data_IF_253770555222
#
_entry.id   IF_253770555222
#
_cell.length_a   1.000
_cell.length_b   1.000
_cell.length_c   1.000
_cell.angle_alpha   90.00
_cell.angle_beta   90.00
_cell.angle_gamma   90.00
#
_symmetry.space_group_name_H-M   'P 1'
#
loop_
_entity.id
_entity.type
_entity.pdbx_description
1 polymer ?
#
# COMPACT_ATOMS: atom_id res chain seq x y z
N UNK A 1 -6.84 -41.93 -5.47
CA UNK A 1 -6.14 -41.94 -6.90
C UNK A 1 -6.68 -41.52 -7.75
N UNK A 2 -6.21 -40.11 -7.56
CA UNK A 2 -6.57 -39.03 -8.87
C UNK A 2 -5.61 -38.88 -9.65
N UNK A 3 -5.81 -39.23 -11.09
CA UNK A 3 -5.21 -39.22 -12.33
C UNK A 3 -4.85 -38.26 -12.49
N UNK A 4 -3.56 -37.67 -12.48
CA UNK A 4 -2.92 -36.12 -13.18
C UNK A 4 -2.28 -36.97 -14.32
N UNK A 5 -2.67 -36.45 -15.70
CA UNK A 5 -2.48 -36.66 -17.27
C UNK A 5 -2.09 -35.24 -17.33
N UNK A 6 -0.64 -35.21 -16.97
CA UNK A 6 -0.04 -33.39 -17.65
C UNK A 6 0.25 -33.37 -19.00
N UNK A 7 -0.18 -32.87 -20.09
CA UNK A 7 0.13 -33.16 -21.27
C UNK A 7 1.39 -32.22 -21.60
N UNK A 8 2.19 -32.39 -21.93
CA UNK A 8 3.50 -31.88 -22.86
C UNK A 8 3.17 -30.71 -23.58
N UNK A 9 3.02 -29.41 -23.54
CA UNK A 9 2.60 -28.42 -24.88
C UNK A 9 3.92 -28.16 -24.92
N UNK A 10 4.63 -28.45 -26.16
CA UNK A 10 6.09 -28.15 -26.91
C UNK A 10 5.67 -26.44 -27.66
N UNK A 11 7.21 -26.25 -26.66
CA UNK A 11 7.74 -24.68 -26.94
C UNK A 11 7.92 -24.68 -28.54
N UNK A 12 7.31 -24.59 -29.46
CA UNK A 12 7.72 -24.24 -30.66
C UNK A 12 8.50 -22.59 -30.69
N UNK A 13 10.13 -22.40 -30.95
CA UNK A 13 10.74 -21.53 -30.91
C UNK A 13 10.03 -20.72 -32.26
N UNK A 14 9.37 -19.77 -32.13
CA UNK A 14 9.42 -18.84 -33.24
C UNK A 14 10.58 -17.84 -33.27
N UNK A 15 11.32 -17.68 -33.80
CA UNK A 15 12.44 -16.94 -34.29
C UNK A 15 12.06 -15.73 -35.04
N UNK A 16 11.59 -14.19 -34.50
CA UNK A 16 11.22 -12.62 -34.56
C UNK A 16 12.64 -12.40 -35.17
N UNK A 17 12.30 -12.27 -36.49
CA UNK A 17 13.46 -11.67 -37.14
C UNK A 17 13.36 -9.92 -36.98
N UNK A 18 13.89 -9.39 -36.20
CA UNK A 18 13.52 -7.79 -36.51
C UNK A 18 13.95 -7.32 -37.91
N UNK A 19 13.46 -6.47 -38.02
CA UNK A 19 13.46 -5.53 -39.98
C UNK A 19 14.89 -4.66 -39.34
N UNK A 20 15.67 -4.59 -39.83
CA UNK A 20 16.96 -4.06 -39.59
C UNK A 20 16.22 -2.29 -40.54
N UNK A 21 16.01 -1.33 -39.42
CA UNK A 21 16.09 -0.12 -40.15
C UNK A 21 17.29 0.30 -41.01
N UNK A 22 16.29 0.19 -42.55
CA UNK A 22 17.02 1.08 -43.39
C UNK A 22 17.47 1.86 -43.22
N UNK A 23 18.55 2.88 -43.06
CA UNK A 23 18.91 4.44 -43.45
C UNK A 23 18.39 4.80 -44.59
N UNK A 24 17.25 5.46 -44.74
CA UNK A 24 17.36 6.37 -45.93
C UNK A 24 17.95 7.28 -46.76
N UNK A 25 18.27 6.96 -47.75
CA UNK A 25 19.61 8.06 -48.05
C UNK A 25 19.10 8.66 -49.79
N UNK A 26 18.85 10.60 -48.89
CA UNK A 26 18.85 11.02 -50.21
C UNK A 26 19.31 12.22 -50.51
N UNK A 27 19.88 12.33 -51.85
CA UNK A 27 20.55 13.63 -52.11
C UNK A 27 20.35 14.94 -52.11
N UNK A 28 20.09 16.03 -51.14
CA UNK A 28 19.43 17.46 -51.72
C UNK A 28 20.58 18.27 -52.10
N UNK A 29 20.65 18.95 -53.25
CA UNK A 29 20.70 20.02 -53.23
C UNK A 29 20.64 21.55 -53.02
N UNK A 30 21.50 22.47 -52.16
CA UNK A 30 21.19 23.32 -51.68
C UNK A 30 22.48 24.01 -51.77
N UNK A 31 22.08 25.37 -52.14
CA UNK A 31 23.21 26.48 -52.50
C UNK A 31 24.46 26.40 -53.12
N UNK A 32 24.31 25.21 -54.08
CA UNK A 32 25.47 25.06 -54.84
C UNK A 32 26.21 23.57 -54.39
N UNK A 33 26.12 23.41 -53.22
CA UNK A 33 26.60 22.19 -52.52
C UNK A 33 25.81 20.99 -52.48
N UNK A 34 26.33 19.65 -53.04
CA UNK A 34 25.37 18.73 -53.34
C UNK A 34 25.77 17.92 -51.58
N UNK A 35 24.62 17.84 -50.95
CA UNK A 35 24.74 17.23 -49.29
C UNK A 35 24.10 15.25 -49.48
N UNK A 36 24.55 14.67 -48.84
CA UNK A 36 24.31 13.35 -48.77
C UNK A 36 23.01 13.61 -47.33
N UNK A 37 21.92 12.89 -47.47
CA UNK A 37 21.09 13.34 -46.46
C UNK A 37 20.49 12.11 -45.76
N UNK A 38 21.25 11.35 -44.51
CA UNK A 38 20.48 9.94 -44.11
C UNK A 38 19.61 10.62 -42.72
N UNK A 39 18.75 9.77 -43.47
CA UNK A 39 17.60 9.81 -41.98
C UNK A 39 17.34 8.32 -41.57
N UNK A 40 17.73 8.94 -40.25
CA UNK A 40 17.71 7.66 -38.87
C UNK A 40 16.63 7.53 -38.28
N UNK A 41 15.95 6.45 -38.23
CA UNK A 41 14.72 6.63 -37.16
C UNK A 41 15.51 5.92 -35.77
N UNK A 42 16.10 6.65 -35.18
CA UNK A 42 16.22 6.44 -33.47
C UNK A 42 15.52 6.25 -32.34
N UNK A 43 15.46 5.09 -31.57
CA UNK A 43 14.71 5.24 -30.62
C UNK A 43 15.27 5.69 -29.36
N UNK A 44 14.28 6.69 -29.19
CA UNK A 44 14.89 7.93 -27.84
C UNK A 44 14.29 7.30 -27.05
N UNK A 45 14.56 6.89 -25.70
CA UNK A 45 13.54 6.43 -24.30
C UNK A 45 13.42 7.79 -23.85
N UNK A 46 11.97 7.60 -23.34
CA UNK A 46 11.18 8.31 -23.14
C UNK A 46 10.51 7.77 -22.06
N UNK A 47 10.45 8.70 -20.81
CA UNK A 47 9.79 8.30 -19.15
C UNK A 47 8.16 9.17 -19.27
N UNK A 48 7.05 8.06 -19.32
CA UNK A 48 5.84 8.40 -19.67
C UNK A 48 5.12 8.41 -18.15
N UNK A 49 4.33 8.96 -17.71
CA UNK A 49 4.03 8.23 -16.60
C UNK A 49 2.41 8.17 -16.78
N UNK A 50 1.83 6.76 -16.85
CA UNK A 50 0.83 6.07 -16.81
C UNK A 50 -0.14 6.16 -15.26
N UNK A 51 -1.62 6.07 -15.61
CA UNK A 51 -2.02 5.91 -14.28
C UNK A 51 -2.56 4.23 -14.06
N UNK A 52 -2.50 3.57 -13.60
CA UNK A 52 -2.53 2.52 -13.38
C UNK A 52 -3.55 2.01 -12.09
N UNK A 53 -4.38 1.44 -12.24
CA UNK A 53 -5.57 0.72 -11.15
C UNK A 53 -5.02 -0.24 -10.43
N UNK A 54 -5.05 0.17 -9.30
CA UNK A 54 -4.67 -0.96 -8.47
C UNK A 54 -5.28 -1.47 -7.52
N UNK A 55 -5.36 -2.65 -7.07
CA UNK A 55 -6.44 -3.26 -6.22
C UNK A 55 -5.73 -3.44 -4.38
N UNK A 56 -6.17 -2.29 -3.52
CA UNK A 56 -5.75 -2.02 -2.62
C UNK A 56 -6.42 -2.16 -0.91
N UNK A 57 -6.14 -3.63 -0.70
CA UNK A 57 -7.00 -3.76 0.69
C UNK A 57 -6.78 -2.62 2.08
N UNK A 58 -7.51 -1.64 2.08
CA UNK A 58 -7.81 -0.97 3.41
C UNK A 58 -8.24 -1.61 4.35
N UNK A 59 -8.00 -1.14 5.47
CA UNK A 59 -8.78 -1.86 6.36
C UNK A 59 -9.41 -0.55 7.42
N UNK A 60 -10.68 -0.51 7.13
CA UNK A 60 -11.80 0.34 7.15
C UNK A 60 -12.24 0.36 9.05
N UNK A 61 -11.93 1.01 9.97
CA UNK A 61 -13.01 0.68 11.24
C UNK A 61 -14.27 0.54 11.39
N UNK A 62 -14.60 -0.25 11.93
CA UNK A 62 -16.30 -0.90 12.00
C UNK A 62 -16.53 -1.43 13.54
N UNK A 63 -17.68 -0.44 13.89
CA UNK A 63 -17.97 -0.69 15.24
C UNK A 63 -19.57 -1.58 15.23
N UNK A 64 -19.22 -2.17 16.09
CA UNK A 64 -20.01 -3.31 16.01
C UNK A 64 -20.78 -3.50 17.81
N UNK A 65 -21.95 -3.45 17.94
CA UNK A 65 -22.43 -3.78 19.34
C UNK A 65 -23.13 -4.79 19.35
N UNK A 66 -22.80 -5.87 20.44
CA UNK A 66 -22.95 -6.85 20.56
C UNK A 66 -23.81 -7.11 22.15
N UNK A 67 -24.68 -7.76 22.29
CA UNK A 67 -25.31 -8.01 23.81
C UNK A 67 -24.93 -9.60 24.26
N UNK A 68 -23.89 -9.22 25.16
CA UNK A 68 -23.37 -10.13 26.08
C UNK A 68 -24.54 -9.99 27.07
N UNK A 69 -24.59 -11.79 27.28
CA UNK A 69 -25.18 -11.79 28.63
C UNK A 69 -24.20 -12.15 30.10
N UNK A 70 -24.68 -11.61 30.66
CA UNK A 70 -23.90 -11.28 32.46
C UNK A 70 -24.27 -11.90 33.37
N UNK A 71 -23.58 -12.85 34.20
CA UNK A 71 -24.36 -13.69 35.18
C UNK A 71 -24.27 -12.64 36.72
N UNK A 72 -24.88 -11.90 37.42
CA UNK A 72 -24.86 -11.03 38.40
C UNK A 72 -25.38 -11.71 39.57
N UNK A 73 -25.39 -11.49 41.10
CA UNK A 73 -25.32 -11.68 41.94
C UNK A 73 -26.30 -10.60 42.69
N UNK A 74 -27.08 -10.38 43.09
CA UNK A 74 -27.88 -9.22 43.63
C UNK A 74 -28.76 -9.68 44.99
N UNK A 75 -28.43 -8.88 45.89
CA UNK A 75 -29.24 -8.97 47.00
C UNK A 75 -30.47 -8.20 47.26
N UNK A 76 -31.56 -8.96 47.24
CA UNK A 76 -33.07 -8.68 47.63
C UNK A 76 -33.49 -8.80 48.98
N UNK A 77 -33.64 -7.49 49.18
CA UNK A 77 -34.58 -7.47 50.73
C UNK A 77 -36.08 -8.37 50.66
N UNK A 78 -35.99 -9.43 51.26
CA UNK A 78 -37.28 -10.11 51.70
C UNK A 78 -37.94 -9.97 53.22
N UNK A 79 -38.90 -9.65 53.18
CA UNK A 79 -39.71 -9.41 54.61
C UNK A 79 -40.45 -10.56 54.73
N UNK A 80 -40.47 -11.13 55.77
CA UNK A 80 -40.46 -12.25 56.90
C UNK A 80 -41.44 -11.21 57.72
N UNK A 81 -42.45 -11.98 57.89
CA UNK A 81 -43.95 -11.46 59.42
C UNK A 81 -43.40 -12.85 60.59
N UNK A 82 -42.70 -12.32 61.72
CA UNK A 82 -42.52 -13.29 62.69
C UNK A 82 -43.33 -12.93 63.78
N UNK A 83 -44.01 -13.46 64.84
CA UNK A 83 -44.79 -13.36 66.22
C UNK A 83 -43.38 -13.24 66.90
N UNK A 84 -43.70 -12.08 67.48
CA UNK A 84 -42.76 -11.94 68.56
C UNK A 84 -43.25 -11.53 69.70
N UNK A 85 -42.93 -11.71 71.41
CA UNK A 85 -43.49 -11.81 72.53
C UNK A 85 -43.34 -10.61 72.70
N UNK A 86 -44.41 -9.50 73.31
CA UNK A 86 -43.61 -8.60 73.51
C UNK A 86 -44.94 -8.28 75.06
N UNK A 87 -44.00 -7.72 75.69
CA UNK A 87 -45.19 -7.33 77.60
C UNK A 87 -45.91 -6.51 77.48
N UNK A 88 -47.06 -6.26 77.38
CA UNK A 88 -47.98 -4.83 77.77
C UNK A 88 -48.51 -4.78 78.91
N UNK A 89 -48.44 -3.41 79.20
CA UNK A 89 -48.87 -3.22 80.15
C UNK A 89 -47.77 -3.02 81.59
N UNK A 90 -46.63 -3.24 81.31
CA UNK A 90 -45.71 -3.57 82.45
C UNK A 90 -45.32 -2.18 83.16
N UNK A 91 -45.91 -1.53 82.53
CA UNK A 91 -45.57 0.24 83.64
C UNK A 91 -46.43 0.66 84.05
N UNK A 92 -48.08 0.34 84.04
CA UNK A 92 -49.60 0.69 84.64
C UNK A 92 -50.13 -0.38 85.90
N UNK A 93 -49.75 -0.03 87.19
CA UNK A 93 -49.79 -0.60 88.12
C UNK A 93 -51.26 -0.55 88.70
N UNK A 94 -51.94 -0.37 87.99
CA UNK A 94 -53.77 -0.80 87.99
C UNK A 94 -54.35 -2.27 87.16
N UNK A 95 -53.65 -2.33 86.54
CA UNK A 95 -53.23 -3.65 85.35
C UNK A 95 -52.49 -4.64 85.08
N UNK A 96 -52.90 -5.76 84.98
CA UNK A 96 -52.35 -7.11 85.18
C UNK A 96 -50.98 -6.65 83.40
N UNK A 97 -49.47 -7.06 84.12
CA UNK A 97 -48.69 -7.07 82.39
C UNK A 97 -48.81 -8.46 82.05
N UNK A 98 -49.21 -8.43 80.60
CA UNK A 98 -49.74 -9.72 79.79
C UNK A 98 -48.69 -10.02 78.60
N UNK A 99 -48.00 -10.86 78.27
CA UNK A 99 -47.26 -11.22 77.02
C UNK A 99 -48.48 -11.51 75.67
N UNK A 100 -47.99 -10.58 75.16
CA UNK A 100 -49.22 -10.75 73.59
C UNK A 100 -48.30 -10.66 72.68
N UNK A 101 -48.22 -11.92 71.38
CA UNK A 101 -47.82 -11.73 70.39
C UNK A 101 -47.90 -10.76 69.22
N UNK A 102 -46.88 -9.89 68.73
CA UNK A 102 -47.14 -9.34 67.72
C UNK A 102 -46.57 -9.63 66.22
N UNK A 103 -47.08 -9.50 64.98
CA UNK A 103 -46.49 -9.83 63.92
C UNK A 103 -45.65 -8.67 63.84
N UNK A 104 -44.19 -9.36 63.29
CA UNK A 104 -42.69 -8.32 63.45
C UNK A 104 -42.92 -7.98 62.05
N UNK A 105 -42.41 -7.28 61.15
CA UNK A 105 -41.53 -8.05 59.80
C UNK A 105 -40.10 -7.63 59.62
N UNK A 106 -39.58 -8.79 59.63
CA UNK A 106 -38.23 -9.32 59.69
C UNK A 106 -37.35 -8.81 58.52
N UNK A 107 -36.60 -8.26 58.43
CA UNK A 107 -36.19 -7.94 56.48
C UNK A 107 -34.77 -8.94 56.68
N UNK A 108 -34.79 -9.59 55.71
CA UNK A 108 -33.54 -10.58 55.43
C UNK A 108 -33.18 -10.02 54.00
N UNK A 109 -31.74 -10.43 53.91
CA UNK A 109 -31.14 -10.03 52.44
C UNK A 109 -30.94 -11.50 51.95
N UNK A 110 -31.58 -11.62 50.76
CA UNK A 110 -31.17 -13.04 49.99
C UNK A 110 -30.82 -13.00 48.38
N UNK A 111 -29.81 -13.74 48.01
CA UNK A 111 -28.99 -13.63 47.06
C UNK A 111 -29.67 -13.76 45.68
N UNK A 112 -30.39 -13.18 44.85
CA UNK A 112 -30.52 -14.10 43.45
C UNK A 112 -29.85 -13.33 42.31
N UNK A 113 -29.68 -14.71 42.12
CA UNK A 113 -28.92 -14.95 40.63
C UNK A 113 -29.87 -14.12 39.39
N UNK A 114 -28.87 -13.76 38.59
CA UNK A 114 -30.10 -12.97 37.32
C UNK A 114 -29.34 -12.70 36.31
N UNK A 115 -29.55 -12.88 35.03
CA UNK A 115 -28.64 -12.72 33.56
C UNK A 115 -29.45 -11.45 33.19
N UNK A 116 -28.26 -10.61 32.96
CA UNK A 116 -27.89 -9.36 32.65
C UNK A 116 -27.94 -8.88 30.70
N UNK A 117 -28.05 -8.45 30.19
CA UNK A 117 -27.93 -8.55 28.65
C UNK A 117 -26.99 -7.06 28.91
N UNK A 118 -25.83 -6.85 28.81
CA UNK A 118 -25.06 -5.63 28.37
C UNK A 118 -24.86 -5.75 27.06
N UNK A 119 -24.52 -4.16 26.61
CA UNK A 119 -24.23 -3.77 25.69
C UNK A 119 -22.81 -4.11 25.30
N UNK A 120 -21.58 -4.67 24.33
CA UNK A 120 -20.68 -4.62 24.52
C UNK A 120 -20.01 -4.20 23.22
N UNK A 121 -19.53 -2.83 23.12
CA UNK A 121 -19.20 -1.79 21.73
C UNK A 121 -17.80 -2.80 21.82
N UNK A 122 -17.54 -2.91 20.83
CA UNK A 122 -15.55 -2.76 20.01
C UNK A 122 -15.57 -2.71 18.92
N UNK A 123 -14.36 -2.31 18.17
CA UNK A 123 -13.72 -1.84 17.53
C UNK A 123 -13.39 -3.25 16.51
N UNK A 124 -13.63 -3.30 15.08
CA UNK A 124 -13.19 -4.23 14.18
C UNK A 124 -12.33 -3.54 13.19
N UNK A 125 -11.31 -4.02 12.42
CA UNK A 125 -10.87 -3.51 11.10
C UNK A 125 -11.28 -4.89 10.17
N UNK A 126 -12.27 -3.81 9.28
CA UNK A 126 -12.73 -4.66 7.88
C UNK A 126 -11.97 -4.38 7.13
N UNK A 127 -10.94 -5.60 6.30
CA UNK A 127 -10.36 -5.18 4.64
C UNK A 127 -11.56 -5.06 3.87
N UNK A 128 -11.43 -3.50 2.96
CA UNK A 128 -11.94 -2.93 2.09
C UNK A 128 -11.58 -3.08 0.83
N UNK A 129 -11.71 -3.91 -0.26
CA UNK A 129 -11.00 -3.51 -1.07
C UNK A 129 -11.17 -2.55 -2.26
N UNK A 130 -10.39 -1.07 -2.31
CA UNK A 130 -10.33 -0.21 -3.00
C UNK A 130 -9.38 -0.37 -4.21
N UNK A 131 -9.84 0.36 -5.36
CA UNK A 131 -9.53 0.53 -6.65
C UNK A 131 -8.66 1.63 -6.44
N UNK A 132 -7.36 1.82 -6.16
CA UNK A 132 -6.62 2.87 -6.40
C UNK A 132 -5.91 3.45 -7.55
N UNK A 133 -6.07 4.47 -8.28
CA UNK A 133 -5.20 4.65 -9.26
C UNK A 133 -3.85 5.71 -9.25
N UNK A 134 -2.44 4.76 -8.93
CA UNK A 134 -1.47 5.10 -9.05
C UNK A 134 -0.76 5.75 -10.22
N UNK A 135 -0.13 6.95 -10.09
CA UNK A 135 0.96 6.85 -11.44
C UNK A 135 2.01 5.98 -11.20
N UNK A 136 2.21 4.97 -12.36
CA UNK A 136 3.54 4.91 -12.37
C UNK A 136 4.18 5.14 -13.69
N UNK A 137 5.91 5.40 -13.19
CA UNK A 137 6.76 5.96 -14.36
C UNK A 137 6.66 4.19 -15.36
N UNK A 138 6.50 4.39 -16.89
CA UNK A 138 6.87 3.44 -17.42
C UNK A 138 7.95 4.10 -18.01
N UNK A 139 9.03 3.29 -19.23
CA UNK A 139 9.87 3.33 -19.68
C UNK A 139 9.58 3.49 -21.70
N UNK A 140 8.89 4.22 -21.66
CA UNK A 140 8.90 4.38 -23.15
C UNK A 140 9.59 4.48 -24.21
N UNK A 141 9.66 4.35 -25.63
CA UNK A 141 10.48 4.18 -26.61
C UNK A 141 9.74 5.09 -27.53
N UNK A 142 10.21 6.37 -27.94
CA UNK A 142 9.72 7.05 -28.86
C UNK A 142 10.28 7.23 -30.23
N UNK A 143 9.92 7.21 -31.14
CA UNK A 143 10.76 6.96 -32.52
C UNK A 143 10.81 8.34 -33.22
N UNK A 144 12.11 8.90 -33.42
CA UNK A 144 12.48 9.91 -33.93
C UNK A 144 13.48 9.98 -34.63
N UNK A 145 13.12 10.78 -35.74
CA UNK A 145 13.60 11.24 -37.09
C UNK A 145 14.89 11.75 -36.36
N UNK A 146 16.22 11.11 -36.60
CA UNK A 146 17.16 12.21 -36.77
C UNK A 146 17.71 12.34 -38.20
N UNK A 147 18.06 13.65 -38.81
CA UNK A 147 18.17 13.78 -40.44
C UNK A 147 19.91 14.21 -40.23
N UNK A 148 21.04 13.70 -40.69
CA UNK A 148 22.77 14.13 -40.71
C UNK A 148 22.50 13.99 -41.92
N UNK A 149 22.93 15.67 -42.53
CA UNK A 149 23.86 16.02 -43.68
C UNK A 149 25.11 15.98 -43.64
N UNK A 150 25.60 14.77 -44.58
CA UNK A 150 27.15 15.29 -45.01
C UNK A 150 27.68 15.57 -46.60
N UNK A 151 27.97 16.57 -46.91
CA UNK A 151 28.52 17.59 -47.68
C UNK A 151 29.41 16.63 -48.79
N UNK A 152 28.91 16.29 -49.55
CA UNK A 152 29.53 15.34 -50.41
C UNK A 152 29.89 16.28 -52.04
N UNK A 153 31.55 16.59 -51.60
CA UNK A 153 32.00 17.65 -53.12
C UNK A 153 32.24 16.31 -53.90
N UNK A 154 32.40 16.96 -55.59
CA UNK A 154 33.43 15.56 -56.12
C UNK A 154 34.79 16.40 -55.91
N UNK A 155 35.52 15.45 -55.42
CA UNK A 155 37.22 15.72 -55.42
C UNK A 155 37.87 16.33 -56.40
N UNK A 156 38.12 17.30 -57.38
CA UNK A 156 38.68 16.77 -58.28
C UNK A 156 40.36 16.43 -57.92
N UNK A 157 40.67 15.27 -58.57
CA UNK A 157 41.85 14.67 -58.56
C UNK A 157 42.36 15.74 -58.63
N UNK A 158 43.33 16.54 -57.36
CA UNK A 158 44.88 16.86 -57.73
C UNK A 158 46.03 16.39 -56.66
N UNK A 159 47.01 15.71 -56.84
CA UNK A 159 48.17 15.08 -56.28
C UNK A 159 48.87 16.54 -54.98
N UNK A 160 48.06 16.47 -54.27
CA UNK A 160 48.68 17.14 -52.94
C UNK A 160 49.12 16.48 -52.24
N UNK A 161 50.50 16.09 -51.51
CA UNK A 161 51.18 15.50 -51.28
C UNK A 161 50.54 16.48 -49.18
N UNK A 162 50.38 15.94 -48.94
CA UNK A 162 49.85 16.31 -47.43
C UNK A 162 49.63 15.29 -46.26
N UNK A 163 50.64 14.96 -45.37
CA UNK A 163 50.81 13.66 -44.42
C UNK A 163 49.55 13.82 -43.72
N UNK A 164 49.36 12.71 -43.19
CA UNK A 164 47.89 12.32 -42.36
C UNK A 164 48.68 12.18 -41.06
N UNK A 165 48.40 14.01 -39.85
CA UNK A 165 48.71 14.05 -38.91
C UNK A 165 48.06 13.18 -38.45
N UNK A 166 48.06 11.65 -37.76
CA UNK A 166 46.90 10.66 -36.78
C UNK A 166 47.37 11.85 -35.28
N UNK A 167 46.32 12.52 -34.94
CA UNK A 167 46.19 12.83 -33.94
C UNK A 167 45.59 12.04 -32.61
N UNK A 168 46.52 11.27 -32.12
CA UNK A 168 46.18 10.38 -30.83
C UNK A 168 45.84 11.29 -29.62
N UNK A 169 44.82 11.20 -29.19
CA UNK A 169 44.23 12.03 -28.02
C UNK A 169 44.61 10.75 -27.34
N UNK A 170 45.15 11.19 -25.90
CA UNK A 170 45.98 10.64 -25.03
C UNK A 170 44.47 10.53 -23.86
N UNK A 171 43.85 9.32 -23.85
CA UNK A 171 42.69 9.26 -22.92
C UNK A 171 43.37 9.16 -21.61
N UNK A 172 42.81 10.15 -20.96
CA UNK A 172 43.16 10.52 -19.22
C UNK A 172 42.91 11.89 -19.21
N UNK A 173 41.41 12.32 -18.97
CA UNK A 173 41.11 13.73 -18.29
C UNK A 173 39.75 13.00 -17.31
N UNK A 174 40.61 12.97 -15.81
CA UNK A 174 39.60 13.09 -14.70
C UNK A 174 39.04 14.26 -14.55
N UNK A 175 37.77 14.69 -15.19
CA UNK A 175 37.33 15.67 -14.95
C UNK A 175 36.40 15.62 -13.95
N UNK A 176 36.79 16.72 -12.87
CA UNK A 176 36.63 17.46 -11.29
C UNK A 176 35.17 17.73 -12.20
N UNK A 177 33.98 17.56 -11.80
CA UNK A 177 32.79 17.59 -11.96
C UNK A 177 32.49 18.88 -10.69
N UNK A 178 33.00 19.98 -10.90
CA UNK A 178 32.52 21.36 -10.31
C UNK A 178 31.38 21.22 -9.42
N UNK A 179 30.12 20.19 -9.54
CA UNK A 179 29.19 20.66 -8.74
C UNK A 179 28.41 19.48 -8.92
N UNK A 180 28.70 18.43 -8.31
CA UNK A 180 27.90 17.70 -7.72
C UNK A 180 27.58 17.88 -6.17
N UNK A 181 26.18 17.50 -5.97
CA UNK A 181 26.22 18.10 -4.37
C UNK A 181 26.46 16.75 -3.35
N UNK A 182 26.99 17.43 -2.45
CA UNK A 182 27.05 16.47 -1.38
C UNK A 182 26.49 14.93 -1.04
N UNK A 183 26.55 13.02 -1.25
CA UNK A 183 25.95 12.51 -1.15
C UNK A 183 26.52 11.80 0.48
N UNK A 184 25.52 12.38 1.46
CA UNK A 184 25.88 11.48 2.59
C UNK A 184 25.31 10.51 2.85
N UNK A 185 26.39 9.54 2.10
CA UNK A 185 26.68 7.93 2.61
C UNK A 185 26.58 7.83 4.10
N UNK A 186 25.79 7.67 4.87
CA UNK A 186 26.05 7.00 6.32
C UNK A 186 26.34 5.71 6.51
N UNK A 187 27.82 5.63 6.90
CA UNK A 187 28.47 4.54 7.13
C UNK A 187 28.22 4.06 8.71
N UNK A 188 27.50 4.18 9.32
CA UNK A 188 27.19 3.62 11.01
C UNK A 188 28.23 2.38 11.13
N UNK A 189 29.45 2.52 11.45
CA UNK A 189 30.11 2.00 12.40
C UNK A 189 29.55 1.43 13.55
N UNK A 190 29.27 0.33 13.99
CA UNK A 190 28.88 -0.16 15.33
C UNK A 190 30.41 -0.75 16.03
N UNK A 191 30.56 0.00 16.97
CA UNK A 191 31.77 -0.92 17.90
C UNK A 191 30.94 -0.90 19.06
#
# INVERSE_FOLDING_TARGET
>A
MRSKLTRWIGFAGLLIALPAAADDVRYVQQNGVTYRETTRVERQPVVETVVEQREQTVYTPRVTTEMRESVRTVYVPVVEYRYEPRVHNWWNPFAPAHVAYHQIPATRWEPRTEIVRTPVTYHELVPETRVVEKPVRQLGFAAQNRIERVAVTPVPMTPSSSAATVARRPVGSVGVIANEPPRYGAATVLR
#
